data_IF_322077694092
#
_entry.id   IF_322077694092
#
_cell.length_a   1.000
_cell.length_b   1.000
_cell.length_c   1.000
_cell.angle_alpha   90.00
_cell.angle_beta   90.00
_cell.angle_gamma   90.00
#
_symmetry.space_group_name_H-M   'P 1'
#
loop_
_entity.id
_entity.type
_entity.pdbx_description
1 polymer ?
#
# COMPACT_ATOMS: atom_id res chain seq x y z
N UNK A 1 10.32 0.63 -10.46
CA UNK A 1 8.73 1.31 -11.10
C UNK A 1 8.09 0.93 -10.08
N UNK A 2 8.02 1.42 -8.90
CA UNK A 2 7.01 1.73 -7.48
C UNK A 2 5.77 1.53 -8.55
N UNK A 3 5.15 2.03 -9.25
CA UNK A 3 4.06 1.84 -10.23
C UNK A 3 3.71 0.24 -10.16
N UNK A 4 4.37 -0.57 -10.45
CA UNK A 4 4.22 -1.99 -10.11
C UNK A 4 3.66 -2.64 -9.56
N UNK A 5 4.54 -2.20 -8.21
CA UNK A 5 3.87 -2.73 -7.26
C UNK A 5 2.56 -1.92 -6.08
N UNK A 6 2.57 -1.12 -6.82
CA UNK A 6 1.17 -0.34 -6.74
C UNK A 6 0.17 -0.93 -6.89
N UNK A 7 0.07 -1.18 -8.35
CA UNK A 7 -0.89 -2.13 -9.16
C UNK A 7 -0.48 -3.36 -8.56
N UNK A 8 -0.03 -4.22 -8.05
CA UNK A 8 -0.36 -4.87 -7.49
C UNK A 8 -0.98 -5.01 -6.38
N UNK A 9 -0.26 -4.14 -5.56
CA UNK A 9 -0.97 -3.50 -4.24
C UNK A 9 -2.54 -3.69 -4.29
N UNK A 10 -3.30 -2.88 -5.30
CA UNK A 10 -4.52 -2.49 -5.41
C UNK A 10 -5.25 -4.27 -5.91
N UNK A 11 -4.56 -4.67 -6.69
CA UNK A 11 -5.50 -6.11 -6.78
C UNK A 11 -5.44 -7.42 -6.08
N UNK A 12 -4.08 -7.42 -5.61
CA UNK A 12 -4.06 -8.17 -3.50
C UNK A 12 -5.13 -7.81 -2.51
N UNK A 13 -5.39 -6.25 -2.64
CA UNK A 13 -6.20 -5.62 -1.79
C UNK A 13 -7.59 -5.96 -2.22
N UNK A 14 -7.96 -6.05 -3.22
CA UNK A 14 -9.43 -6.27 -3.76
C UNK A 14 -9.16 -8.04 -3.49
N UNK A 15 -8.22 -8.59 -3.50
CA UNK A 15 -8.23 -10.22 -3.30
C UNK A 15 -8.44 -10.57 -2.11
N UNK A 16 -8.10 -9.94 -0.82
CA UNK A 16 -8.03 -10.29 0.63
C UNK A 16 -9.50 -9.61 0.45
N UNK A 17 -10.26 -8.49 0.71
CA UNK A 17 -11.61 -8.41 0.62
C UNK A 17 -12.31 -9.38 -0.02
N UNK A 18 -11.95 -9.90 -1.52
CA UNK A 18 -13.31 -10.61 -1.73
C UNK A 18 -13.22 -12.43 -1.04
N UNK A 19 -11.93 -12.55 -0.99
CA UNK A 19 -11.82 -13.59 0.00
C UNK A 19 -12.15 -13.49 1.27
N UNK A 20 -12.00 -12.46 2.08
CA UNK A 20 -13.14 -12.07 3.48
C UNK A 20 -14.75 -12.77 2.85
N UNK A 21 -15.34 -11.80 1.99
CA UNK A 21 -16.72 -11.96 1.56
C UNK A 21 -17.15 -12.88 1.51
N UNK A 22 -16.21 -14.18 0.87
CA UNK A 22 -16.48 -15.64 0.65
C UNK A 22 -16.41 -16.42 1.22
N UNK A 23 -15.97 -15.70 2.89
CA UNK A 23 -15.45 -16.82 4.10
C UNK A 23 -14.14 -17.41 4.13
N UNK A 24 -13.53 -17.23 3.09
CA UNK A 24 -12.21 -17.91 3.03
C UNK A 24 -11.45 -17.04 3.90
N UNK A 25 -10.17 -18.11 4.16
CA UNK A 25 -9.00 -17.50 5.07
C UNK A 25 -8.08 -16.12 4.04
N UNK A 26 -8.39 -14.60 4.27
CA UNK A 26 -7.64 -13.57 3.87
C UNK A 26 -6.56 -13.29 4.53
N UNK A 27 -6.36 -13.76 4.98
CA UNK A 27 -4.72 -13.27 6.03
C UNK A 27 -3.54 -13.26 5.45
N UNK A 28 -3.54 -14.15 4.18
CA UNK A 28 -2.49 -14.56 3.20
C UNK A 28 -2.66 -13.34 1.94
N UNK A 29 -4.16 -13.25 1.58
CA UNK A 29 -3.75 -12.11 0.45
C UNK A 29 -3.45 -10.72 1.69
N UNK A 30 -4.21 -10.85 2.28
CA UNK A 30 -3.28 -9.49 3.05
C UNK A 30 -2.36 -8.65 3.84
N UNK A 31 -1.83 -10.01 4.03
CA UNK A 31 0.17 -10.24 3.96
C UNK A 31 0.78 -9.73 3.13
N UNK A 32 0.49 -10.13 1.97
CA UNK A 32 0.69 -9.59 0.58
C UNK A 32 0.59 -8.03 0.11
N UNK A 33 -0.66 -8.04 0.06
CA UNK A 33 -1.21 -6.77 -0.34
C UNK A 33 -0.46 -5.50 0.61
N UNK A 34 0.14 -5.64 1.97
CA UNK A 34 0.68 -4.95 3.17
C UNK A 34 2.31 -5.16 2.57
N UNK A 35 2.77 -6.15 2.47
CA UNK A 35 3.88 -5.98 1.73
C UNK A 35 3.80 -5.30 0.62
N UNK A 36 3.53 -5.52 -0.68
CA UNK A 36 3.51 -4.88 -1.84
C UNK A 36 3.26 -3.33 -1.71
N UNK A 37 2.08 -2.58 -0.64
CA UNK A 37 2.28 -1.48 -0.21
C UNK A 37 3.87 -1.25 0.50
N UNK A 38 4.33 -1.95 1.22
CA UNK A 38 5.76 -1.50 1.52
C UNK A 38 6.56 -1.26 0.54
N UNK A 39 6.46 -1.97 -0.17
CA UNK A 39 7.47 -2.15 -1.25
C UNK A 39 7.28 -1.35 -2.51
N UNK A 40 6.17 -0.65 -2.84
CA UNK A 40 5.70 0.47 -3.43
C UNK A 40 6.31 1.60 -2.69
N UNK A 41 6.29 1.69 -1.66
CA UNK A 41 7.20 3.18 -0.77
C UNK A 41 8.59 2.66 -0.79
N UNK A 42 9.16 1.66 -0.76
CA UNK A 42 10.40 1.61 -0.77
C UNK A 42 11.08 1.74 -2.28
N UNK A 43 10.49 1.02 -3.19
CA UNK A 43 10.81 1.62 -4.48
C UNK A 43 10.29 3.06 -5.08
N UNK A 44 9.47 3.45 -4.22
CA UNK A 44 9.48 5.44 -4.98
C UNK A 44 10.42 6.08 -4.33
N UNK A 45 10.66 5.41 -2.73
CA UNK A 45 12.66 6.08 -1.81
C UNK A 45 13.79 5.70 -2.72
N UNK A 46 13.50 4.69 -3.63
CA UNK A 46 14.92 4.57 -4.03
C UNK A 46 14.86 5.47 -5.87
N UNK A 47 13.76 5.58 -6.20
CA UNK A 47 13.53 6.36 -7.42
C UNK A 47 13.55 7.47 -6.95
N UNK A 48 13.54 8.28 -5.94
CA UNK A 48 13.90 9.79 -5.83
C UNK A 48 14.97 9.61 -4.92
N UNK A 49 16.41 8.27 -4.72
CA UNK A 49 17.82 8.59 -4.44
C UNK A 49 18.19 9.35 -5.79
N UNK A 50 17.81 8.51 -7.00
CA UNK A 50 18.45 9.15 -8.36
C UNK A 50 18.35 10.28 -8.62
N UNK A 51 17.75 10.95 -7.99
CA UNK A 51 17.76 12.49 -8.14
C UNK A 51 18.76 13.55 -7.32
N UNK A 52 19.00 12.69 -6.04
CA UNK A 52 19.61 13.15 -5.16
C UNK A 52 21.11 12.57 -5.19
N UNK A 53 21.53 11.46 -5.69
CA UNK A 53 22.58 11.62 -6.89
C UNK A 53 22.96 12.26 -7.80
N UNK A 54 22.07 12.75 -8.35
CA UNK A 54 21.90 13.62 -9.65
C UNK A 54 22.23 14.96 -9.21
N UNK A 55 22.32 15.32 -8.12
CA UNK A 55 21.54 16.90 -7.21
C UNK A 55 20.87 17.66 -7.61
N UNK A 56 19.82 16.65 -8.78
CA UNK A 56 18.31 17.98 -9.05
C UNK A 56 17.23 18.30 -7.52
N UNK A 57 17.76 19.17 -7.23
CA UNK A 57 17.33 19.86 -5.99
C UNK A 57 16.16 20.17 -6.41
N UNK A 58 15.83 20.95 -7.66
CA UNK A 58 14.85 21.63 -8.68
C UNK A 58 13.42 20.34 -8.68
N UNK A 59 13.68 18.89 -9.28
CA UNK A 59 13.04 18.15 -9.14
C UNK A 59 12.07 17.68 -7.74
N UNK A 60 13.12 17.07 -6.87
CA UNK A 60 13.05 17.01 -5.42
C UNK A 60 12.13 18.16 -4.99
N UNK A 61 12.00 19.49 -4.99
CA UNK A 61 11.20 20.53 -4.66
C UNK A 61 10.12 20.17 -4.85
N UNK A 62 10.07 20.27 -6.27
CA UNK A 62 8.64 19.82 -7.28
C UNK A 62 7.51 19.04 -6.94
N UNK A 63 8.32 17.64 -6.88
CA UNK A 63 7.61 16.03 -6.27
C UNK A 63 7.53 16.04 -5.06
N UNK A 64 8.54 16.16 -4.33
CA UNK A 64 8.29 15.30 -2.77
C UNK A 64 7.08 16.09 -1.89
N UNK A 65 7.08 17.04 -2.30
CA UNK A 65 5.78 17.66 -0.71
C UNK A 65 4.42 17.36 -1.59
N UNK A 66 4.46 16.76 -2.89
CA UNK A 66 3.24 16.95 -3.67
C UNK A 66 3.03 14.92 -3.47
N UNK A 67 3.88 14.10 -3.47
CA UNK A 67 3.71 13.00 -3.69
C UNK A 67 4.24 12.21 -2.06
N UNK A 68 4.36 12.66 -1.35
CA UNK A 68 4.60 12.25 0.31
C UNK A 68 3.42 12.74 0.51
N UNK A 69 2.59 13.95 0.19
CA UNK A 69 0.88 13.64 0.91
C UNK A 69 0.18 12.40 0.31
N UNK A 70 0.47 12.19 -1.03
CA UNK A 70 0.05 11.11 -1.64
C UNK A 70 0.23 9.92 -0.94
N UNK A 71 1.32 9.70 -0.60
CA UNK A 71 1.76 8.33 -0.14
C UNK A 71 1.22 8.40 1.49
N UNK A 72 1.43 9.48 2.38
CA UNK A 72 0.17 9.35 3.57
C UNK A 72 -0.93 8.89 3.07
N UNK A 73 -1.10 9.43 2.54
CA UNK A 73 -3.21 9.40 2.09
C UNK A 73 -3.28 7.50 1.73
N UNK A 74 -2.67 7.50 0.57
CA UNK A 74 -2.34 5.64 0.17
C UNK A 74 -2.35 4.72 1.02
N UNK A 75 -1.46 5.45 1.75
CA UNK A 75 -0.53 4.00 2.72
C UNK A 75 -1.76 4.16 3.68
N UNK A 76 -2.16 4.61 4.26
CA UNK A 76 -2.98 5.01 5.30
C UNK A 76 -4.44 4.05 5.03
N UNK A 77 -4.90 4.39 3.54
CA UNK A 77 -6.17 3.87 3.10
C UNK A 77 -5.74 2.00 2.84
N UNK A 78 -4.74 1.84 2.25
CA UNK A 78 -4.30 0.39 1.95
C UNK A 78 -4.32 0.00 3.47
N UNK A 79 -3.58 0.25 4.32
CA UNK A 79 -4.04 0.01 5.78
C UNK A 79 -5.24 -0.66 6.24
N UNK A 80 -5.77 0.61 5.89
CA UNK A 80 -7.33 0.42 6.88
C UNK A 80 -8.08 -0.85 5.96
N UNK A 81 -7.95 -0.81 4.31
CA UNK A 81 -8.73 -1.42 3.65
C UNK A 81 -8.27 -2.97 3.61
N UNK A 82 -6.78 -3.14 4.33
CA UNK A 82 -6.70 -4.67 4.27
C UNK A 82 -6.23 -5.13 5.81
N UNK A 83 -6.69 -4.03 6.54
CA UNK A 83 -6.82 -5.16 8.37
C UNK A 83 -8.38 -4.76 8.60
N UNK A 84 -9.28 -4.53 7.49
CA UNK A 84 -10.92 -4.32 7.57
C UNK A 84 -11.11 -5.45 8.33
N UNK A 85 -11.04 -6.55 7.39
CA UNK A 85 -11.43 -8.21 7.64
C UNK A 85 -10.93 -8.57 8.72
N UNK A 86 -10.44 -7.85 9.15
CA UNK A 86 -9.74 -9.12 10.70
C UNK A 86 -10.81 -8.34 12.11
N UNK A 87 -11.05 -6.73 11.68
CA UNK A 87 -11.96 -6.21 12.40
C UNK A 87 -13.53 -7.01 12.78
N UNK A 88 -13.99 -7.02 10.83
CA UNK A 88 -15.22 -7.45 11.17
C UNK A 88 -15.41 -9.28 11.73
N UNK A 89 -13.91 -9.71 11.59
CA UNK A 89 -14.13 -10.98 11.65
C UNK A 89 -14.34 -10.99 13.52
N UNK A 90 -13.33 -10.56 14.20
CA UNK A 90 -13.44 -10.30 15.52
C UNK A 90 -14.76 -9.75 15.81
N UNK A 91 -15.71 -9.16 15.68
CA UNK A 91 -16.98 -8.06 15.66
C UNK A 91 -18.52 -9.41 15.64
N UNK A 92 -17.78 -10.07 14.68
CA UNK A 92 -19.13 -11.18 14.37
C UNK A 92 -18.67 -12.30 15.56
N UNK A 93 -17.48 -12.48 15.72
CA UNK A 93 -17.24 -13.46 17.15
C UNK A 93 -17.72 -13.39 18.38
N UNK A 94 -18.29 -11.82 18.90
CA UNK A 94 -18.61 -11.27 19.54
C UNK A 94 -20.15 -11.08 19.69
N UNK A 95 -20.81 -11.53 18.84
CA UNK A 95 -22.35 -11.85 18.60
C UNK A 95 -22.62 -12.65 18.71
#
# INVERSE_FOLDING_TARGET
>A
MWIIFGVLTVAATLFNLYTFMVGKDFKLPMAIALSLTALTVCADYSYLSVWVEAEDWGALADVIPGMGRAWWVLTSISILLNLLPIFLERSRKRV
#
